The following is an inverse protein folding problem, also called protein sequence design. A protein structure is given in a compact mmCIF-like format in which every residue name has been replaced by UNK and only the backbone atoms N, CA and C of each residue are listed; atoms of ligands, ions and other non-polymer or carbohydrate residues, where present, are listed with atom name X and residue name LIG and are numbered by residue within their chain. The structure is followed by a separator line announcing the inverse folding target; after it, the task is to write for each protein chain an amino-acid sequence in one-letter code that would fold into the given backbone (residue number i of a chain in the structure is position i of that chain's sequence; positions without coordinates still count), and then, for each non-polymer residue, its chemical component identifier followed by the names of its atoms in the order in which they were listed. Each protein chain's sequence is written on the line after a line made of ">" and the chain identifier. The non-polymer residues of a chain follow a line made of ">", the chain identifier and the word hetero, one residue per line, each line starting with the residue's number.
data_IF_551507517343
#
_entry.id   IF_551507517343
#
_cell.length_a   1.000
_cell.length_b   1.000
_cell.length_c   1.000
_cell.angle_alpha   90.00
_cell.angle_beta   90.00
_cell.angle_gamma   90.00
#
_symmetry.space_group_name_H-M   'P 1'
#
loop_
_entity.id
_entity.type
_entity.pdbx_description
1 polymer ?
#
# COMPACT_ATOMS: atom_id res chain seq x y z
N UNK A 1 21.40 9.29 -25.81
CA UNK A 1 20.26 8.61 -24.86
C UNK A 1 20.58 7.36 -24.22
N UNK A 2 20.85 6.96 -23.55
CA UNK A 2 21.25 5.52 -23.16
C UNK A 2 19.87 4.94 -23.19
N UNK A 3 19.81 3.60 -23.30
CA UNK A 3 19.21 2.30 -23.87
C UNK A 3 17.86 2.27 -23.02
N UNK A 4 16.63 2.02 -24.15
CA UNK A 4 15.47 1.14 -23.67
C UNK A 4 15.63 0.95 -22.06
N UNK A 5 14.83 2.24 -21.39
CA UNK A 5 14.88 1.99 -19.57
C UNK A 5 13.22 0.78 -19.47
N UNK A 6 13.41 -0.11 -18.91
CA UNK A 6 12.18 -1.03 -18.76
C UNK A 6 12.29 -0.65 -17.47
N UNK A 7 11.14 -0.14 -16.36
CA UNK A 7 10.63 -0.55 -15.15
C UNK A 7 9.92 -2.07 -15.01
N UNK A 8 10.32 -2.42 -13.82
CA UNK A 8 9.31 -3.19 -13.26
C UNK A 8 8.36 -3.18 -12.22
N UNK A 9 7.06 -3.09 -12.43
CA UNK A 9 5.84 -3.35 -11.71
C UNK A 9 4.88 -3.77 -11.02
N UNK A 10 5.10 -4.14 -9.67
CA UNK A 10 4.40 -5.02 -8.79
C UNK A 10 3.01 -4.61 -8.46
N UNK A 11 2.04 -5.21 -8.44
CA UNK A 11 0.29 -4.98 -8.17
C UNK A 11 0.26 -5.66 -6.88
N UNK A 12 0.05 -5.71 -5.99
CA UNK A 12 -0.92 -5.79 -4.60
C UNK A 12 -2.33 -6.34 -4.77
N UNK A 13 -2.43 -7.64 -4.82
CA UNK A 13 -3.83 -7.76 -4.37
C UNK A 13 -4.16 -8.56 -3.29
N UNK A 14 -5.33 -8.06 -2.57
CA UNK A 14 -5.08 -8.32 -0.58
C UNK A 14 -6.91 -8.46 -0.25
N UNK A 15 -7.28 -9.81 0.44
CA UNK A 15 -8.32 -9.31 1.10
C UNK A 15 -8.48 -8.64 2.28
N UNK A 16 -9.04 -7.35 2.28
CA UNK A 16 -8.90 -6.30 3.54
C UNK A 16 -10.28 -7.05 4.67
N UNK A 17 -10.09 -6.82 5.84
CA UNK A 17 -11.10 -6.68 6.97
C UNK A 17 -11.06 -5.16 7.37
N UNK A 18 -12.00 -4.69 8.74
CA UNK A 18 -12.39 -3.83 9.32
C UNK A 18 -10.89 -3.80 10.34
N UNK A 19 -9.72 -4.75 10.51
CA UNK A 19 -8.67 -4.60 11.55
C UNK A 19 -7.46 -3.63 10.22
N UNK A 20 -7.67 -2.79 10.87
CA UNK A 20 -6.46 -1.57 10.00
C UNK A 20 -5.01 -2.84 9.96
N UNK A 21 -4.60 -2.34 11.12
CA UNK A 21 -3.24 -3.41 11.18
C UNK A 21 -2.84 -4.60 10.72
N UNK A 22 -3.99 -5.62 10.78
CA UNK A 22 -4.02 -6.56 10.24
C UNK A 22 -3.59 -6.58 8.17
N UNK A 23 -4.63 -5.30 7.99
CA UNK A 23 -4.36 -4.82 6.25
C UNK A 23 -3.30 -4.51 6.18
N UNK A 24 -2.90 -3.89 6.85
CA UNK A 24 -1.43 -3.09 6.57
C UNK A 24 -0.03 -4.08 6.73
N UNK A 25 -0.76 -5.30 7.27
CA UNK A 25 0.74 -6.26 7.43
C UNK A 25 0.60 -7.00 6.11
N UNK A 26 -0.66 -7.32 5.63
CA UNK A 26 -0.52 -8.04 4.58
C UNK A 26 -0.03 -7.01 3.18
N UNK A 27 -0.29 -5.80 3.44
CA UNK A 27 -0.07 -4.82 2.21
C UNK A 27 1.95 -4.62 2.26
N UNK A 28 1.64 -4.72 3.69
CA UNK A 28 3.98 -4.95 3.74
C UNK A 28 4.51 -6.19 3.18
N UNK A 29 3.80 -7.73 3.24
CA UNK A 29 3.82 -8.33 2.93
C UNK A 29 4.10 -8.54 1.83
N UNK A 30 3.14 -8.06 0.93
CA UNK A 30 2.63 -8.18 -0.61
C UNK A 30 4.01 -7.26 -1.46
N UNK A 31 4.24 -6.10 -0.25
CA UNK A 31 5.40 -5.12 -0.96
C UNK A 31 6.54 -6.12 -1.13
N UNK A 32 7.31 -6.71 0.12
CA UNK A 32 8.12 -7.45 0.43
C UNK A 32 8.51 -8.53 -0.53
N UNK A 33 7.26 -8.67 -0.48
CA UNK A 33 7.25 -9.90 -1.58
C UNK A 33 7.26 -9.65 -3.55
N UNK A 34 6.67 -8.34 -3.38
CA UNK A 34 6.52 -7.80 -5.26
C UNK A 34 8.64 -7.25 -5.16
N UNK A 35 9.14 -6.88 -4.24
CA UNK A 35 9.98 -5.99 -4.14
C UNK A 35 11.33 -7.72 -4.36
N UNK A 36 10.99 -8.75 -3.51
CA UNK A 36 11.79 -9.79 -3.90
C UNK A 36 11.41 -10.56 -5.19
N UNK A 37 10.66 -10.27 -5.99
CA UNK A 37 10.29 -10.91 -7.52
C UNK A 37 10.69 -9.88 -8.52
N UNK A 38 11.19 -8.60 -7.75
CA UNK A 38 12.09 -7.87 -8.63
C UNK A 38 11.34 -6.20 -9.47
N UNK A 39 10.28 -6.16 -8.64
CA UNK A 39 9.42 -4.74 -8.85
C UNK A 39 10.48 -3.83 -8.26
N UNK A 40 10.40 -2.84 -9.32
CA UNK A 40 11.10 -1.32 -8.42
C UNK A 40 10.01 -0.58 -7.72
N UNK A 41 8.63 -0.35 -8.70
CA UNK A 41 7.47 -0.03 -8.31
C UNK A 41 6.26 -0.59 -7.81
N UNK A 42 5.56 -0.51 -6.67
CA UNK A 42 4.64 -1.39 -5.75
C UNK A 42 3.05 -0.65 -5.81
N UNK A 43 1.96 -1.27 -6.70
CA UNK A 43 1.11 -0.36 -6.47
C UNK A 43 0.06 -1.50 -5.73
N UNK A 44 -0.64 -0.41 -4.33
CA UNK A 44 -1.63 -0.82 -3.59
C UNK A 44 -2.70 -0.69 -3.93
N UNK A 45 -3.79 -1.33 -3.67
CA UNK A 45 -5.22 -1.47 -3.94
C UNK A 45 -5.92 0.06 -3.43
N UNK A 46 -6.81 0.49 -3.92
CA UNK A 46 -7.91 1.43 -3.36
C UNK A 46 -8.21 0.95 -1.55
N UNK A 47 -7.83 1.94 -0.83
CA UNK A 47 -8.31 1.98 0.47
C UNK A 47 -8.14 1.29 1.34
N UNK A 48 -6.74 0.43 0.69
CA UNK A 48 -6.61 -1.10 1.15
C UNK A 48 -6.03 -1.19 2.96
N UNK A 49 -6.51 -0.50 3.76
CA UNK A 49 -6.64 -0.60 5.21
C UNK A 49 -7.89 -0.54 5.74
N UNK A 50 -8.80 -0.56 5.07
CA UNK A 50 -10.40 -0.85 5.87
C UNK A 50 -11.33 -1.54 4.47
N UNK A 51 -12.48 -1.92 5.15
CA UNK A 51 -13.27 -2.61 4.04
C UNK A 51 -13.47 -1.21 3.09
N UNK A 52 -14.13 -1.75 1.86
CA UNK A 52 -14.61 -0.43 0.89
C UNK A 52 -15.92 0.25 1.89
N UNK A 53 -16.25 1.21 2.07
CA UNK A 53 -17.04 1.58 3.07
C UNK A 53 -17.84 2.24 1.99
N UNK A 54 -17.47 2.76 0.39
CA UNK A 54 -18.36 4.16 -0.39
C UNK A 54 -19.69 3.56 -0.60
N UNK A 55 -20.27 2.19 -0.48
CA UNK A 55 -21.46 1.86 -0.92
C UNK A 55 -22.25 2.99 0.31
N UNK A 56 -22.21 3.18 1.42
CA UNK A 56 -22.81 3.84 2.05
C UNK A 56 -22.32 4.62 2.69
N UNK A 57 -23.51 6.08 2.64
CA UNK A 57 -23.09 7.12 3.34
C UNK A 57 -23.35 7.40 4.55
N UNK A 58 -21.98 7.08 5.49
CA UNK A 58 -21.89 7.08 7.06
C UNK A 58 -20.98 7.88 7.13
N UNK A 59 -21.20 8.59 8.45
CA UNK A 59 -20.31 9.71 9.05
C UNK A 59 -19.37 9.88 9.97
N UNK A 60 -19.71 8.23 10.33
CA UNK A 60 -18.57 7.29 11.25
C UNK A 60 -17.25 6.54 10.55
N UNK A 61 -17.40 7.28 9.21
CA UNK A 61 -16.25 6.67 8.34
C UNK A 61 -15.24 7.78 8.12
N UNK A 62 -15.55 8.41 9.02
CA UNK A 62 -14.42 10.09 8.84
C UNK A 62 -13.26 9.54 9.86
N UNK A 63 -13.73 8.52 10.43
CA UNK A 63 -12.57 8.40 11.33
C UNK A 63 -11.53 6.70 10.66
N UNK A 64 -12.03 6.53 9.38
CA UNK A 64 -10.64 6.11 8.88
C UNK A 64 -9.62 6.58 8.65
N UNK A 65 -10.05 8.38 8.38
CA UNK A 65 -9.20 9.07 8.11
C UNK A 65 -7.69 8.81 9.13
N UNK A 66 -6.43 9.10 8.50
CA UNK A 66 -5.30 9.51 8.32
C UNK A 66 -4.89 10.66 8.20
N UNK A 67 -3.61 11.54 9.24
CA UNK A 67 -3.29 12.58 9.02
C UNK A 67 -2.20 12.35 8.01
N UNK A 68 -1.49 13.46 7.44
CA UNK A 68 0.08 13.22 6.30
C UNK A 68 0.99 14.20 7.34
N UNK A 69 2.33 13.16 7.29
CA UNK A 69 1.66 12.07 7.49
C UNK A 69 1.60 11.34 8.65
N UNK A 70 1.03 9.89 8.53
CA UNK A 70 -0.06 9.32 9.57
C UNK A 70 0.69 7.96 9.66
N UNK A 71 0.00 6.59 10.42
CA UNK A 71 0.28 5.54 10.69
C UNK A 71 0.54 4.88 9.27
N UNK A 72 -0.13 4.87 8.64
CA UNK A 72 0.16 4.05 6.87
C UNK A 72 1.66 4.34 6.10
N UNK A 73 2.03 6.02 6.23
CA UNK A 73 2.88 6.85 5.75
C UNK A 73 4.02 6.24 6.36
N UNK A 74 4.10 6.25 8.00
CA UNK A 74 5.33 5.70 9.12
C UNK A 74 5.53 4.34 8.76
N UNK A 75 4.17 3.29 8.58
CA UNK A 75 4.88 1.73 8.50
C UNK A 75 5.40 1.83 7.20
N UNK A 76 5.06 2.13 6.32
CA UNK A 76 5.20 1.53 4.48
C UNK A 76 6.63 2.46 4.35
N UNK A 77 7.23 3.65 5.17
CA UNK A 77 8.67 4.83 4.62
C UNK A 77 9.81 3.72 4.91
N UNK A 78 9.99 2.98 5.58
CA UNK A 78 11.18 2.10 6.05
C UNK A 78 11.23 1.16 5.28
N UNK A 79 10.17 0.16 4.72
CA UNK A 79 9.70 -0.96 4.28
C UNK A 79 10.37 -0.82 2.39
N UNK A 80 9.71 0.91 2.38
CA UNK A 80 9.98 1.07 0.79
C UNK A 80 11.82 1.34 0.87
N UNK A 81 12.17 1.71 1.99
CA UNK A 81 13.72 2.49 2.04
C UNK A 81 14.57 1.36 2.12
N UNK A 82 14.36 -0.70 2.93
CA UNK A 82 15.06 -1.64 2.90
C UNK A 82 14.79 -1.95 1.86
N UNK A 83 13.39 -2.06 1.38
CA UNK A 83 13.46 -2.78 -0.31
C UNK A 83 14.39 -2.15 -1.44
N UNK A 84 14.18 -0.79 -1.87
CA UNK A 84 14.51 0.44 -2.26
C UNK A 84 13.66 0.33 -3.26
N UNK A 85 12.45 0.27 -3.00
CA UNK A 85 11.38 0.06 -3.86
C UNK A 85 10.53 1.96 -3.86
N UNK A 86 9.81 2.26 -4.67
CA UNK A 86 8.92 2.94 -4.72
C UNK A 86 7.23 2.43 -4.26
N UNK A 87 6.98 3.02 -3.32
CA UNK A 87 5.59 2.60 -3.05
C UNK A 87 4.27 3.32 -3.15
N UNK A 88 3.79 3.14 -4.25
CA UNK A 88 1.97 3.77 -4.50
C UNK A 88 0.69 3.08 -3.21
N UNK A 89 0.33 3.90 -2.14
CA UNK A 89 -0.82 3.50 -1.32
C UNK A 89 -1.49 4.34 -1.60
N UNK A 90 -2.89 4.22 -1.64
CA UNK A 90 -4.22 4.65 -1.67
C UNK A 90 -5.31 4.42 -0.06
#
# INVERSE_FOLDING_TARGET
>A
MSGRKSVNVGIVQMSCSDDKAANLQKAIEGVEKAAKDGAQIVCLQELFTSLYFCDVEDYDNFNLAEPIPGPSVEALTPIAKKNKVVIIAS
#
